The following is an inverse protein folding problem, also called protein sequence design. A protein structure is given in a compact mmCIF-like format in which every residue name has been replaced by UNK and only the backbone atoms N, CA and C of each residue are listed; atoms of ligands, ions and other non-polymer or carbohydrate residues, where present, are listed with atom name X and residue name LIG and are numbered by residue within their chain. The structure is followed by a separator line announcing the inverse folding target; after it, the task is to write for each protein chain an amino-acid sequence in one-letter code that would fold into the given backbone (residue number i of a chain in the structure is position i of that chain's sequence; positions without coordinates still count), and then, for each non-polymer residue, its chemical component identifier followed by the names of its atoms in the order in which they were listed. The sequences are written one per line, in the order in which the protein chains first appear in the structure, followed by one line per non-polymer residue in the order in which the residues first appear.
data_IF_616458074870
#
_entry.id   IF_616458074870
#
_cell.length_a   1.000
_cell.length_b   1.000
_cell.length_c   1.000
_cell.angle_alpha   90.00
_cell.angle_beta   90.00
_cell.angle_gamma   90.00
#
_symmetry.space_group_name_H-M   'P 1'
#
loop_
_entity.id
_entity.type
_entity.pdbx_description
1 polymer ?
#
# COMPACT_ATOMS: atom_id res chain seq x y z
N UNK A 1 -19.56 -19.75 63.25
CA UNK A 1 -18.36 -18.92 63.94
C UNK A 1 -17.77 -17.86 62.85
N UNK A 2 -16.92 -16.77 62.97
CA UNK A 2 -15.84 -16.57 64.11
C UNK A 2 -15.38 -15.67 64.99
N UNK A 3 -14.28 -16.02 65.52
CA UNK A 3 -14.01 -15.11 66.88
C UNK A 3 -12.65 -14.68 66.26
N UNK A 4 -11.71 -14.02 67.20
CA UNK A 4 -10.32 -13.35 66.87
C UNK A 4 -10.40 -12.61 66.50
N UNK A 5 -9.60 -11.23 66.62
CA UNK A 5 -8.96 -10.30 67.36
C UNK A 5 -9.08 -9.08 67.01
N UNK A 6 -9.50 -7.83 67.94
CA UNK A 6 -8.89 -7.08 68.90
C UNK A 6 -7.26 -6.26 68.63
N UNK A 7 -7.47 -5.32 68.82
CA UNK A 7 -6.47 -3.99 68.59
C UNK A 7 -4.90 -4.21 69.53
N UNK A 8 -3.83 -3.80 68.91
CA UNK A 8 -3.07 -2.98 70.10
C UNK A 8 -2.23 -2.51 69.38
N UNK A 9 -2.18 -1.18 69.66
CA UNK A 9 -0.83 0.06 68.94
C UNK A 9 -0.20 0.74 70.42
N UNK A 10 0.61 1.18 70.53
CA UNK A 10 2.00 1.35 69.75
C UNK A 10 2.72 1.60 71.01
N UNK A 11 4.50 2.11 71.47
CA UNK A 11 4.43 3.11 70.94
C UNK A 11 5.84 4.03 70.83
N UNK A 12 5.95 5.44 70.95
CA UNK A 12 6.64 6.47 70.10
C UNK A 12 8.58 5.60 70.33
N UNK A 13 8.92 6.63 69.37
CA UNK A 13 10.03 7.32 69.76
C UNK A 13 10.53 7.86 68.60
N UNK A 14 10.45 9.04 69.10
CA UNK A 14 11.02 10.82 68.20
C UNK A 14 12.33 10.79 67.53
N UNK A 15 12.50 11.67 66.98
CA UNK A 15 12.96 12.65 66.25
C UNK A 15 13.44 13.42 64.90
N UNK A 16 13.13 14.58 64.68
CA UNK A 16 14.34 15.05 63.72
C UNK A 16 14.03 15.17 62.22
N UNK A 17 13.30 16.32 61.83
CA UNK A 17 13.18 16.83 60.54
C UNK A 17 13.94 17.78 60.76
N UNK A 18 14.12 18.77 59.74
CA UNK A 18 13.76 19.16 58.43
C UNK A 18 14.75 19.33 57.33
N UNK A 19 14.64 19.27 55.95
CA UNK A 19 14.57 19.67 54.44
C UNK A 19 14.12 19.46 53.86
N UNK A 20 12.96 19.77 52.91
CA UNK A 20 12.74 21.09 51.93
C UNK A 20 13.31 20.19 50.79
N UNK A 21 11.84 20.16 49.90
CA UNK A 21 11.28 20.14 48.53
C UNK A 21 12.74 19.96 47.32
N UNK A 22 12.19 18.96 46.86
CA UNK A 22 12.57 18.65 45.33
C UNK A 22 11.66 19.40 44.89
N UNK A 23 11.72 20.38 43.82
CA UNK A 23 11.36 20.86 42.48
C UNK A 23 11.71 19.88 41.17
N UNK A 24 11.53 18.92 40.95
CA UNK A 24 11.93 18.42 39.22
C UNK A 24 11.89 19.09 38.02
N UNK A 25 11.95 20.35 38.15
CA UNK A 25 11.42 20.69 36.45
C UNK A 25 12.78 22.46 36.61
N UNK A 26 13.59 22.44 37.32
CA UNK A 26 14.67 23.73 36.94
C UNK A 26 16.10 23.05 36.20
N UNK A 27 15.95 24.16 34.89
CA UNK A 27 16.92 24.24 34.26
C UNK A 27 17.54 22.89 32.95
N UNK A 28 17.12 23.26 31.91
CA UNK A 28 17.11 22.84 30.38
C UNK A 28 17.55 24.22 29.71
N UNK A 29 18.72 24.59 29.69
CA UNK A 29 19.01 25.94 28.80
C UNK A 29 19.44 25.59 28.08
N UNK A 30 19.20 25.60 26.56
CA UNK A 30 19.78 24.80 25.43
C UNK A 30 20.82 26.37 24.61
N UNK A 31 22.12 25.92 24.89
CA UNK A 31 23.27 26.87 23.89
C UNK A 31 23.17 27.03 22.29
N UNK A 32 22.42 28.06 22.38
CA UNK A 32 22.37 28.27 21.09
C UNK A 32 23.90 28.71 20.21
N UNK A 33 24.83 28.50 20.13
CA UNK A 33 25.77 28.95 19.17
C UNK A 33 25.58 28.80 17.59
N UNK A 34 25.93 29.55 17.18
CA UNK A 34 26.19 29.93 15.77
C UNK A 34 26.57 29.61 14.75
N UNK A 35 25.94 29.70 13.45
CA UNK A 35 26.31 30.12 12.64
C UNK A 35 27.37 29.44 11.66
N UNK A 36 27.39 28.65 10.03
CA UNK A 36 27.96 29.43 9.07
C UNK A 36 26.90 28.53 7.93
N UNK A 37 26.35 29.40 7.14
CA UNK A 37 27.07 29.87 5.93
C UNK A 37 27.54 28.36 5.06
N UNK A 38 26.67 28.04 4.20
CA UNK A 38 27.59 26.93 2.89
C UNK A 38 26.97 27.92 2.00
N UNK A 39 27.03 28.51 1.03
CA UNK A 39 27.01 29.04 -0.38
C UNK A 39 26.70 28.02 -1.51
N UNK A 40 24.93 27.50 -1.79
CA UNK A 40 25.18 26.63 -2.90
C UNK A 40 24.93 27.65 -4.79
N UNK A 41 26.41 27.76 -4.88
CA UNK A 41 26.04 28.19 -6.05
C UNK A 41 25.77 27.70 -7.11
N UNK A 42 24.77 27.52 -8.15
CA UNK A 42 24.02 26.66 -9.12
C UNK A 42 24.98 27.35 -10.46
N UNK A 43 25.09 26.19 -11.31
CA UNK A 43 26.01 26.53 -12.45
C UNK A 43 24.71 26.45 -13.61
N UNK A 44 24.11 27.47 -14.03
CA UNK A 44 22.71 26.78 -15.04
C UNK A 44 23.56 26.27 -16.79
N UNK A 45 23.19 25.48 -16.96
CA UNK A 45 22.94 24.42 -18.12
C UNK A 45 22.45 24.85 -19.39
N UNK A 46 23.09 25.49 -20.02
CA UNK A 46 22.82 25.81 -21.30
C UNK A 46 21.89 24.95 -22.39
N UNK A 47 20.47 25.04 -22.82
CA UNK A 47 19.23 24.12 -23.33
C UNK A 47 20.04 24.64 -25.25
N UNK A 48 20.51 23.52 -25.54
CA UNK A 48 20.58 23.77 -26.88
C UNK A 48 19.06 23.75 -27.97
N UNK A 49 18.77 24.37 -28.70
CA UNK A 49 17.56 24.31 -29.39
C UNK A 49 17.87 23.72 -30.77
N UNK A 50 17.31 22.19 -30.87
CA UNK A 50 16.86 22.12 -32.02
C UNK A 50 15.82 22.19 -32.95
N UNK A 51 16.14 23.14 -33.98
CA UNK A 51 14.57 23.29 -34.64
C UNK A 51 15.42 22.75 -36.46
N UNK A 52 14.35 21.60 -36.74
CA UNK A 52 14.32 21.11 -37.54
C UNK A 52 12.92 20.35 -38.30
N UNK A 53 12.29 21.36 -39.15
CA UNK A 53 11.15 21.45 -39.36
C UNK A 53 11.03 20.86 -40.96
N UNK A 54 10.65 19.43 -40.67
CA UNK A 54 10.60 18.74 -42.09
C UNK A 54 9.49 18.32 -42.59
N UNK A 55 8.85 19.37 -43.87
CA UNK A 55 8.03 19.19 -44.57
C UNK A 55 7.71 18.11 -44.88
N UNK A 56 7.15 16.77 -45.08
CA UNK A 56 6.34 15.80 -45.74
C UNK A 56 4.86 16.17 -46.42
N UNK A 57 5.01 16.75 -47.74
CA UNK A 57 4.05 16.91 -48.91
C UNK A 57 3.55 15.19 -49.16
N UNK A 58 2.39 14.72 -49.75
CA UNK A 58 1.94 13.82 -50.07
C UNK A 58 1.78 14.22 -51.69
N UNK A 59 1.67 13.60 -52.64
CA UNK A 59 0.93 13.21 -54.35
C UNK A 59 -0.64 12.65 -54.29
N UNK A 60 -1.87 13.35 -54.53
CA UNK A 60 -2.49 12.34 -54.80
C UNK A 60 -2.87 11.92 -55.77
N UNK A 61 -3.12 10.40 -56.09
CA UNK A 61 -3.73 9.98 -57.90
C UNK A 61 -5.14 9.22 -57.66
N UNK A 62 -5.66 9.93 -58.34
CA UNK A 62 -7.03 9.59 -58.81
C UNK A 62 -7.72 7.94 -58.49
N UNK A 63 -8.92 7.93 -58.52
CA UNK A 63 -10.19 7.16 -58.58
C UNK A 63 -10.05 6.32 -59.91
N UNK A 64 -10.06 4.97 -60.26
CA UNK A 64 -11.24 4.50 -61.35
C UNK A 64 -11.68 2.97 -60.53
N UNK A 65 -12.86 3.16 -61.19
CA UNK A 65 -13.75 1.79 -60.63
C UNK A 65 -13.50 0.19 -61.41
N UNK A 66 -14.08 -0.90 -60.32
CA UNK A 66 -14.01 -2.26 -61.27
C UNK A 66 -14.98 -3.14 -60.35
N UNK A 67 -16.42 -2.98 -60.56
CA UNK A 67 -16.74 -3.71 -59.73
C UNK A 67 -15.82 -6.07 -59.80
N UNK A 68 -15.92 -6.60 -58.98
CA UNK A 68 -15.92 -8.03 -59.50
C UNK A 68 -16.91 -8.56 -57.99
N UNK A 69 -17.82 -9.52 -58.55
CA UNK A 69 -18.85 -10.62 -58.32
C UNK A 69 -18.19 -11.07 -56.58
N UNK A 70 -19.02 -11.23 -56.03
CA UNK A 70 -19.11 -12.60 -54.62
C UNK A 70 -18.06 -13.74 -54.37
N UNK A 71 -18.02 -13.52 -52.70
CA UNK A 71 -18.33 -14.42 -52.22
C UNK A 71 -18.66 -14.32 -50.83
N UNK A 72 -19.90 -14.74 -50.48
CA UNK A 72 -20.33 -14.44 -49.62
C UNK A 72 -19.71 -15.88 -48.39
N UNK A 73 -19.26 -15.01 -47.48
CA UNK A 73 -18.81 -15.75 -45.79
C UNK A 73 -19.60 -15.33 -45.03
N UNK A 74 -20.75 -15.44 -45.00
CA UNK A 74 -21.00 -15.76 -43.88
C UNK A 74 -20.46 -15.99 -42.23
N UNK A 75 -19.84 -15.21 -41.56
CA UNK A 75 -19.25 -15.70 -40.79
C UNK A 75 -20.65 -15.73 -39.49
N UNK A 76 -21.08 -16.88 -39.54
CA UNK A 76 -21.98 -17.47 -38.85
C UNK A 76 -21.35 -17.37 -37.65
N UNK A 77 -22.18 -16.45 -36.53
CA UNK A 77 -21.39 -16.27 -34.73
C UNK A 77 -21.23 -17.79 -34.23
N UNK A 78 -20.57 -18.62 -33.79
CA UNK A 78 -20.05 -19.06 -33.34
C UNK A 78 -19.11 -18.32 -32.13
N UNK A 79 -20.27 -17.82 -31.05
CA UNK A 79 -19.56 -17.57 -29.74
C UNK A 79 -19.78 -18.90 -29.07
N UNK A 80 -18.91 -19.60 -29.55
CA UNK A 80 -18.40 -20.78 -29.01
C UNK A 80 -18.44 -20.72 -27.35
N UNK A 81 -19.29 -20.63 -26.48
CA UNK A 81 -19.40 -20.88 -25.21
C UNK A 81 -18.56 -21.87 -24.38
N UNK A 82 -17.08 -21.88 -24.52
CA UNK A 82 -16.25 -22.47 -23.96
C UNK A 82 -16.21 -21.60 -22.91
N UNK A 83 -16.95 -22.50 -22.01
CA UNK A 83 -16.27 -22.20 -20.84
C UNK A 83 -15.80 -23.84 -20.23
N UNK A 84 -15.10 -24.16 -20.98
CA UNK A 84 -14.04 -25.54 -20.69
C UNK A 84 -13.52 -24.96 -19.48
N UNK A 85 -13.77 -25.82 -18.46
CA UNK A 85 -12.97 -25.61 -17.32
C UNK A 85 -11.88 -25.32 -17.12
N UNK A 86 -10.97 -24.22 -16.82
CA UNK A 86 -9.72 -23.92 -17.06
C UNK A 86 -8.71 -25.00 -16.53
N UNK A 87 -7.93 -25.71 -17.41
CA UNK A 87 -7.41 -26.71 -16.73
C UNK A 87 -6.58 -26.39 -15.54
N UNK A 88 -6.51 -26.79 -14.93
CA UNK A 88 -5.40 -27.15 -13.35
C UNK A 88 -3.92 -26.04 -13.35
N UNK A 89 -3.41 -26.70 -14.83
CA UNK A 89 -2.01 -26.17 -15.33
C UNK A 89 -2.13 -24.74 -15.62
N UNK A 90 -3.24 -23.78 -15.98
CA UNK A 90 -3.89 -22.51 -16.46
C UNK A 90 -3.95 -21.66 -15.31
N UNK A 91 -4.30 -22.55 -14.45
CA UNK A 91 -4.60 -21.52 -12.94
C UNK A 91 -3.28 -21.22 -12.92
N UNK A 92 -3.72 -19.38 -11.80
CA UNK A 92 -2.49 -18.68 -11.80
C UNK A 92 -1.15 -17.99 -12.95
N UNK A 93 -1.46 -18.65 -14.00
CA UNK A 93 -0.64 -18.14 -15.36
C UNK A 93 0.35 -17.13 -15.43
N UNK A 94 -0.61 -16.09 -14.50
CA UNK A 94 -0.52 -13.82 -13.72
C UNK A 94 1.09 -14.85 -12.74
N UNK A 95 0.52 -15.13 -11.64
CA UNK A 95 1.36 -15.03 -10.71
C UNK A 95 2.72 -15.64 -10.78
N UNK A 96 2.33 -17.28 -11.62
CA UNK A 96 3.40 -17.60 -12.07
C UNK A 96 4.14 -16.97 -13.12
N UNK A 97 3.70 -15.81 -13.80
CA UNK A 97 5.06 -15.51 -14.75
C UNK A 97 5.24 -14.28 -14.18
N UNK A 98 4.88 -13.62 -13.10
CA UNK A 98 5.46 -11.88 -12.30
C UNK A 98 6.20 -12.95 -11.08
N UNK A 99 6.70 -13.98 -10.60
CA UNK A 99 7.24 -14.38 -9.60
C UNK A 99 7.92 -15.94 -10.68
N UNK A 100 8.12 -15.83 -11.75
CA UNK A 100 9.25 -16.71 -12.24
C UNK A 100 9.01 -18.02 -11.79
N UNK A 101 7.67 -18.58 -11.68
CA UNK A 101 8.30 -19.68 -10.94
C UNK A 101 7.28 -20.77 -12.15
N UNK A 102 7.70 -22.18 -12.00
CA UNK A 102 6.97 -23.02 -12.99
C UNK A 102 5.96 -24.02 -12.48
N UNK A 103 5.80 -23.76 -10.94
CA UNK A 103 4.57 -24.31 -10.12
C UNK A 103 3.02 -23.65 -9.96
N UNK A 104 2.14 -23.93 -9.46
CA UNK A 104 1.23 -23.44 -8.79
C UNK A 104 1.77 -23.30 -7.17
N UNK A 105 1.53 -21.70 -6.97
CA UNK A 105 1.66 -21.20 -5.24
C UNK A 105 0.79 -21.67 -4.66
N UNK A 106 0.70 -21.78 -3.55
CA UNK A 106 0.39 -22.20 -2.35
C UNK A 106 0.06 -20.79 -1.78
N UNK A 107 -0.83 -20.83 -0.69
CA UNK A 107 -0.98 -19.41 -0.18
C UNK A 107 -0.17 -19.27 1.03
N UNK A 108 0.67 -19.85 1.90
CA UNK A 108 1.61 -19.44 2.46
C UNK A 108 3.05 -19.06 1.46
N UNK A 109 3.24 -19.29 0.12
CA UNK A 109 4.07 -18.75 -0.85
C UNK A 109 3.40 -17.78 -1.39
N UNK A 110 2.19 -17.29 -1.88
CA UNK A 110 1.95 -16.10 -2.62
C UNK A 110 2.24 -15.15 -0.74
N UNK A 111 1.76 -15.32 0.07
CA UNK A 111 1.96 -14.65 1.18
C UNK A 111 3.62 -14.85 1.56
N UNK A 112 4.50 -15.02 1.43
CA UNK A 112 6.13 -14.84 1.63
C UNK A 112 6.61 -14.20 0.26
N UNK A 113 5.63 -14.39 -0.92
CA UNK A 113 6.72 -13.88 -2.03
C UNK A 113 5.87 -12.02 -1.58
N UNK A 114 4.72 -12.09 -1.49
CA UNK A 114 4.32 -10.71 -1.47
C UNK A 114 4.81 -9.46 -0.39
N UNK A 115 5.67 -10.50 0.65
CA UNK A 115 6.10 -9.78 1.58
C UNK A 115 7.64 -8.70 0.96
N UNK A 116 8.17 -10.00 -0.06
CA UNK A 116 9.14 -9.89 -0.88
C UNK A 116 9.22 -8.88 -1.97
N UNK A 117 8.24 -7.63 -1.88
CA UNK A 117 7.87 -6.98 -2.56
C UNK A 117 8.31 -5.80 -2.82
N UNK A 118 8.93 -5.07 -3.40
CA UNK A 118 10.25 -3.52 -3.27
C UNK A 118 9.02 -2.77 -2.09
N UNK A 119 9.26 -1.99 -1.29
CA UNK A 119 9.12 -1.24 -0.39
C UNK A 119 8.05 -1.81 0.68
N UNK A 120 7.43 -3.00 0.67
CA UNK A 120 7.19 -3.87 1.19
C UNK A 120 7.10 -4.46 2.95
N UNK A 121 7.05 -3.86 4.00
CA UNK A 121 8.10 -3.75 5.32
C UNK A 121 7.22 -5.44 5.75
N UNK A 122 5.96 -5.46 5.67
CA UNK A 122 5.21 -6.44 6.37
C UNK A 122 3.38 -6.61 5.60
N UNK A 123 2.99 -7.59 5.57
CA UNK A 123 1.75 -7.56 5.17
C UNK A 123 1.08 -8.90 6.14
N UNK A 124 -0.06 -9.25 6.27
CA UNK A 124 -1.00 -9.69 6.79
C UNK A 124 -2.19 -9.80 6.15
N UNK A 125 -3.01 -11.03 6.20
CA UNK A 125 -4.47 -11.10 6.20
C UNK A 125 -5.53 -10.74 7.52
N UNK A 126 -6.39 -9.73 6.92
CA UNK A 126 -7.06 -9.14 8.21
C UNK A 126 -8.39 -9.65 7.81
N UNK A 127 -8.92 -9.82 9.44
CA UNK A 127 -10.42 -9.98 9.01
C UNK A 127 -11.96 -9.17 8.99
N UNK A 128 -12.85 -9.42 8.79
CA UNK A 128 -13.81 -9.02 8.67
C UNK A 128 -14.11 -7.68 9.65
N UNK A 129 -14.06 -7.93 10.96
CA UNK A 129 -14.18 -6.89 11.79
C UNK A 129 -13.29 -5.74 11.88
N UNK A 130 -11.95 -6.15 11.67
CA UNK A 130 -10.68 -5.34 11.42
C UNK A 130 -11.39 -4.55 10.17
N UNK A 131 -11.54 -4.69 9.46
CA UNK A 131 -11.59 -4.11 7.76
C UNK A 131 -12.87 -3.11 8.06
N UNK A 132 -13.84 -3.65 9.05
CA UNK A 132 -15.22 -2.59 8.73
C UNK A 132 -14.35 -1.37 10.01
N UNK A 133 -13.92 -1.76 10.91
CA UNK A 133 -13.41 -0.76 11.59
C UNK A 133 -12.52 0.27 10.91
N UNK A 134 -11.81 -0.05 9.96
CA UNK A 134 -10.78 0.68 9.20
C UNK A 134 -11.35 1.61 8.40
N UNK A 135 -12.63 0.38 7.84
CA UNK A 135 -13.74 1.43 7.02
C UNK A 135 -14.06 2.75 7.77
N UNK A 136 -15.00 2.13 9.27
CA UNK A 136 -15.26 3.48 9.67
C UNK A 136 -14.59 4.70 10.28
N UNK A 137 -13.18 4.48 10.44
CA UNK A 137 -12.77 5.42 10.20
C UNK A 137 -11.90 6.30 9.71
N UNK A 138 -12.32 5.84 8.29
CA UNK A 138 -11.99 6.72 7.05
C UNK A 138 -13.71 7.32 6.65
N UNK A 139 -14.68 6.75 6.90
CA UNK A 139 -15.91 6.66 7.21
C UNK A 139 -16.11 8.36 7.53
N UNK A 140 -15.78 8.81 9.12
CA UNK A 140 -15.48 9.55 9.74
C UNK A 140 -14.79 10.69 9.41
N UNK A 141 -13.66 10.59 8.74
CA UNK A 141 -12.99 11.59 8.14
C UNK A 141 -13.41 12.02 6.75
N UNK A 142 -13.75 11.21 6.35
CA UNK A 142 -14.92 12.29 5.14
C UNK A 142 -16.08 13.26 5.56
N UNK A 143 -16.54 12.72 6.70
CA UNK A 143 -17.29 13.39 7.58
C UNK A 143 -16.92 14.79 8.31
N UNK A 144 -15.35 14.58 8.39
CA UNK A 144 -14.72 15.57 8.96
C UNK A 144 -13.96 16.68 7.74
N UNK A 145 -14.66 16.20 6.61
CA UNK A 145 -14.20 17.26 5.36
C UNK A 145 -13.15 16.53 4.51
N UNK A 146 -12.23 15.93 5.41
CA UNK A 146 -11.29 14.95 5.05
C UNK A 146 -11.61 14.13 3.45
N UNK A 147 -11.39 14.44 2.13
CA UNK A 147 -11.55 14.03 0.96
C UNK A 147 -10.22 13.27 0.34
N UNK A 148 -10.85 13.14 -0.93
CA UNK A 148 -9.99 12.48 -1.89
C UNK A 148 -8.55 13.48 -2.05
N UNK A 149 -8.34 14.69 -2.04
CA UNK A 149 -7.63 15.31 -2.25
C UNK A 149 -6.40 15.87 -0.48
N UNK A 150 -7.24 15.09 0.62
CA UNK A 150 -6.79 14.63 2.08
C UNK A 150 -7.03 13.12 2.21
N UNK A 151 -6.25 12.47 1.78
CA UNK A 151 -6.60 11.29 1.79
C UNK A 151 -5.69 10.82 3.57
N UNK A 152 -6.89 10.31 4.26
CA UNK A 152 -6.29 9.62 5.78
C UNK A 152 -5.55 8.58 5.00
N UNK A 153 -4.07 8.49 6.22
CA UNK A 153 -3.22 7.77 6.25
C UNK A 153 -3.22 7.03 7.54
N UNK A 154 -2.55 5.75 8.11
CA UNK A 154 -2.68 5.14 9.29
C UNK A 154 -1.23 5.29 8.96
N UNK A 155 -0.18 6.04 9.84
CA UNK A 155 1.10 6.01 9.99
C UNK A 155 2.12 5.30 11.42
N UNK A 156 3.26 4.43 11.14
CA UNK A 156 4.24 4.01 12.17
C UNK A 156 5.28 4.68 12.14
N UNK A 157 5.49 4.65 12.97
CA UNK A 157 7.59 4.97 12.85
C UNK A 157 7.90 4.25 11.55
N UNK A 158 8.02 3.35 11.32
CA UNK A 158 8.14 1.99 10.43
C UNK A 158 7.90 2.64 8.71
N UNK A 159 6.54 3.19 8.87
CA UNK A 159 5.69 3.30 7.39
C UNK A 159 4.41 3.27 7.88
N UNK A 160 3.73 3.68 6.11
CA UNK A 160 2.23 3.85 6.48
C UNK A 160 1.39 2.19 6.05
N UNK A 161 0.15 2.50 6.48
CA UNK A 161 -0.79 1.24 7.26
C UNK A 161 -1.61 1.59 5.78
N UNK A 162 -1.47 0.67 4.47
CA UNK A 162 -2.42 0.73 3.76
C UNK A 162 -3.28 -0.61 3.20
N UNK A 163 -4.60 -0.95 2.57
CA UNK A 163 -5.13 -2.02 2.46
C UNK A 163 -5.75 -2.67 1.31
N UNK A 164 -5.61 -3.90 0.56
CA UNK A 164 -6.07 -4.17 -0.43
C UNK A 164 -7.06 -5.26 -0.29
N UNK A 165 -8.10 -5.24 -0.88
CA UNK A 165 -9.29 -6.66 -0.74
C UNK A 165 -9.78 -6.85 -2.05
N UNK A 166 -10.17 -7.98 -1.66
CA UNK A 166 -11.08 -8.28 -2.52
C UNK A 166 -11.97 -9.44 -2.68
N UNK A 167 -13.63 -9.17 -2.55
CA UNK A 167 -14.20 -10.11 -2.37
C UNK A 167 -14.25 -10.16 -0.90
N UNK A 168 -14.01 -11.51 -0.53
CA UNK A 168 -14.06 -11.63 1.14
C UNK A 168 -12.26 -11.71 1.53
N UNK A 169 -11.32 -11.47 0.69
CA UNK A 169 -10.02 -11.37 1.29
C UNK A 169 -9.35 -9.78 1.42
N UNK A 170 -9.00 -9.71 2.48
CA UNK A 170 -8.54 -8.46 2.63
C UNK A 170 -6.97 -8.72 3.16
N UNK A 171 -6.26 -7.75 2.83
CA UNK A 171 -4.94 -7.37 3.30
C UNK A 171 -4.38 -6.32 3.82
N UNK A 172 -3.76 -6.09 5.14
CA UNK A 172 -3.47 -5.44 5.39
C UNK A 172 -2.11 -5.29 5.03
N UNK A 173 -1.14 -3.99 4.34
CA UNK A 173 -0.12 -3.91 4.33
C UNK A 173 1.37 -2.47 4.99
N UNK A 174 1.86 -3.12 5.31
CA UNK A 174 2.89 -2.10 6.09
C UNK A 174 3.91 -1.45 4.65
N UNK A 175 3.65 -0.42 4.92
CA UNK A 175 4.68 -0.06 3.19
C UNK A 175 5.56 1.09 3.77
N UNK A 176 6.79 0.95 3.46
CA UNK A 176 8.14 2.12 3.22
C UNK A 176 7.30 3.08 2.29
N UNK A 177 7.33 4.25 2.87
CA UNK A 177 7.18 5.22 1.58
C UNK A 177 5.42 5.23 0.82
N UNK A 178 5.61 4.91 -0.59
CA UNK A 178 4.38 4.68 -1.54
C UNK A 178 4.98 3.58 -2.21
N UNK A 179 4.01 2.73 -2.46
CA UNK A 179 4.03 1.34 -3.95
C UNK A 179 5.32 2.01 -4.93
N UNK A 180 5.90 0.91 -5.14
CA UNK A 180 6.81 1.01 -6.04
C UNK A 180 6.00 0.73 -7.32
N UNK A 181 6.82 0.99 -9.11
CA UNK A 181 5.70 0.27 -9.89
C UNK A 181 5.38 -0.74 -10.06
N UNK A 182 3.71 -0.54 -10.29
CA UNK A 182 3.65 -2.13 -10.49
C UNK A 182 3.24 -3.12 -8.94
N UNK A 183 3.60 -2.70 -7.94
CA UNK A 183 3.88 -3.77 -6.73
C UNK A 183 1.71 -3.78 -6.28
N UNK A 184 1.37 -2.57 -6.52
CA UNK A 184 -0.10 -2.49 -5.88
C UNK A 184 -1.03 -2.98 -6.37
N UNK A 185 -0.70 -3.91 -7.82
CA UNK A 185 -1.66 -4.23 -8.84
C UNK A 185 -0.91 -5.59 -8.83
N UNK A 186 0.24 -6.13 -8.46
CA UNK A 186 0.72 -7.43 -8.29
C UNK A 186 -0.10 -7.54 -6.63
N UNK A 187 -0.01 -6.75 -5.82
CA UNK A 187 -0.67 -7.39 -4.25
C UNK A 187 -2.04 -7.68 -4.62
N UNK A 188 -3.06 -6.85 -5.91
CA UNK A 188 -4.45 -7.32 -6.00
C UNK A 188 -4.54 -8.46 -6.54
N UNK A 189 -3.44 -8.91 -7.68
CA UNK A 189 -3.27 -10.18 -8.53
C UNK A 189 -3.44 -11.23 -7.32
N UNK A 190 -2.45 -10.80 -6.06
CA UNK A 190 -2.34 -12.09 -5.53
C UNK A 190 -3.66 -11.97 -4.35
N UNK A 191 -3.86 -11.16 -3.58
CA UNK A 191 -5.28 -11.33 -3.25
C UNK A 191 -6.34 -11.84 -3.70
N UNK A 192 -6.61 -11.47 -4.78
CA UNK A 192 -7.54 -12.12 -6.10
C UNK A 192 -7.27 -14.01 -6.18
N UNK A 193 -6.06 -14.39 -5.80
CA UNK A 193 -5.54 -15.79 -6.00
C UNK A 193 -5.77 -16.34 -4.36
N UNK A 194 -5.35 -15.14 -2.99
CA UNK A 194 -5.40 -16.04 -2.04
C UNK A 194 -7.49 -16.06 -2.11
N UNK A 195 -8.03 -15.29 -2.61
CA UNK A 195 -9.27 -15.85 -2.14
C UNK A 195 -9.98 -16.95 -3.09
N UNK A 196 -9.39 -17.26 -4.22
CA UNK A 196 -9.67 -18.60 -4.84
C UNK A 196 -9.42 -19.91 -4.47
N UNK A 197 -8.22 -19.74 -3.42
CA UNK A 197 -7.49 -20.63 -2.21
C UNK A 197 -8.61 -21.20 -1.40
N UNK A 198 -9.56 -20.26 -1.27
CA UNK A 198 -10.43 -20.58 0.22
C UNK A 198 -11.19 -21.11 0.00
#
# INVERSE_FOLDING_TARGET
MPSWRQHEAPPEAESAAPGESEDPFGELAPQQQNRASATHQAVPISAVRGDEQGDFSMPAAKSHPAERLSAGVTLAGQRDSLSAPLSDRTKQLELRAIFGVDHELSHQEIMQRMRDLPGIINIAEINSSEAKAFGALKSCALKLGLGREDPVFVRSARGVIDFVSYKGTTLGILLEGTYGPGVRETLYICTRELERLK
#
